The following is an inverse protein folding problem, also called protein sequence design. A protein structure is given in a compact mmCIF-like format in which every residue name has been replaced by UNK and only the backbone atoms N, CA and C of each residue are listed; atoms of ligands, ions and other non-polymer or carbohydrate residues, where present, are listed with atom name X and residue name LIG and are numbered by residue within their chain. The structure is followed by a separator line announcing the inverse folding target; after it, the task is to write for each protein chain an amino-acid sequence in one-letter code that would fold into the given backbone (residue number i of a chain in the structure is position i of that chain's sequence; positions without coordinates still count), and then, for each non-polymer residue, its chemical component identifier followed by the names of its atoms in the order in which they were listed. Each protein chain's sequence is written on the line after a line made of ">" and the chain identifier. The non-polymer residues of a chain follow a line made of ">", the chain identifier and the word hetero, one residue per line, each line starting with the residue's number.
data_IF_091598895587
#
_entry.id   IF_091598895587
#
_cell.length_a   1.000
_cell.length_b   1.000
_cell.length_c   1.000
_cell.angle_alpha   90.00
_cell.angle_beta   90.00
_cell.angle_gamma   90.00
#
_symmetry.space_group_name_H-M   'P 1'
#
loop_
_entity.id
_entity.type
_entity.pdbx_description
1 polymer ?
#
# COMPACT_ATOMS: atom_id res chain seq x y z
N UNK A 1 21.49 3.84 13.79
CA UNK A 1 21.50 2.92 13.42
C UNK A 1 22.99 2.04 13.22
N UNK A 2 23.21 0.95 13.33
CA UNK A 2 24.93 0.47 13.50
C UNK A 2 25.65 0.68 12.31
N UNK A 3 26.51 0.78 11.96
CA UNK A 3 26.97 0.93 11.09
C UNK A 3 27.28 -0.43 9.98
N UNK A 4 27.47 -0.27 8.62
CA UNK A 4 27.88 -1.26 7.65
C UNK A 4 29.07 -2.30 7.76
N UNK A 5 28.86 -3.86 7.99
CA UNK A 5 30.04 -4.72 8.18
C UNK A 5 30.36 -5.41 6.75
N UNK A 6 31.27 -5.75 6.63
CA UNK A 6 31.97 -6.87 5.12
C UNK A 6 31.41 -8.18 6.32
N UNK A 7 31.02 -9.14 5.38
CA UNK A 7 30.41 -10.85 5.94
C UNK A 7 30.95 -11.41 5.42
N UNK A 8 31.85 -12.53 5.63
CA UNK A 8 32.74 -13.63 4.78
C UNK A 8 31.71 -14.13 4.54
N UNK A 9 32.17 -15.05 3.37
CA UNK A 9 31.18 -16.40 2.90
C UNK A 9 31.22 -17.14 4.30
N UNK A 10 31.62 -18.01 4.85
CA UNK A 10 31.44 -18.69 6.17
C UNK A 10 30.19 -17.86 6.73
N UNK A 11 30.06 -16.45 7.12
CA UNK A 11 29.18 -15.54 7.61
C UNK A 11 27.81 -15.30 7.30
N UNK A 12 28.12 -15.66 5.64
CA UNK A 12 26.81 -15.15 5.07
C UNK A 12 25.70 -16.74 4.80
N UNK A 13 26.88 -17.63 4.97
CA UNK A 13 26.15 -19.41 5.16
C UNK A 13 25.34 -19.05 5.96
N UNK A 14 25.96 -18.70 7.43
CA UNK A 14 25.36 -18.69 9.12
C UNK A 14 24.16 -17.62 8.61
N UNK A 15 23.94 -16.86 7.65
CA UNK A 15 22.85 -15.87 8.27
C UNK A 15 21.45 -16.38 6.98
N UNK A 16 22.21 -16.90 5.77
CA UNK A 16 21.29 -17.22 4.91
C UNK A 16 21.57 -18.85 4.17
N UNK A 17 21.19 -19.86 4.95
CA UNK A 17 21.70 -20.79 4.67
C UNK A 17 21.19 -21.45 3.44
N UNK A 18 20.25 -21.06 2.71
CA UNK A 18 19.58 -21.22 1.13
C UNK A 18 20.18 -20.72 0.04
N UNK A 19 21.62 -19.81 0.28
CA UNK A 19 21.95 -18.99 -0.61
C UNK A 19 23.11 -20.24 -0.99
N UNK A 20 22.92 -20.63 -2.89
CA UNK A 20 23.68 -21.06 -3.03
C UNK A 20 25.76 -21.03 -3.07
N UNK A 21 26.21 -21.37 -2.45
CA UNK A 21 27.59 -21.62 -2.00
C UNK A 21 28.60 -20.93 -3.77
N UNK A 22 28.12 -20.81 -4.47
CA UNK A 22 28.41 -20.05 -5.94
C UNK A 22 28.35 -18.87 -6.19
N UNK A 23 27.22 -18.10 -5.37
CA UNK A 23 26.08 -17.14 -6.10
C UNK A 23 26.97 -16.05 -5.22
N UNK A 24 27.76 -16.00 -4.19
CA UNK A 24 28.47 -14.94 -3.52
C UNK A 24 29.70 -15.12 -2.85
N UNK A 25 30.91 -14.45 -2.87
CA UNK A 25 31.89 -14.81 -1.91
C UNK A 25 32.31 -14.00 -0.79
N UNK A 26 31.15 -13.38 -0.72
CA UNK A 26 30.97 -12.55 0.95
C UNK A 26 29.36 -11.47 0.42
N UNK A 27 29.53 -10.61 1.42
CA UNK A 27 28.42 -9.48 1.50
C UNK A 27 28.78 -8.58 2.04
N UNK A 28 28.07 -7.58 2.08
CA UNK A 28 27.86 -6.27 2.80
C UNK A 28 26.77 -6.42 3.72
N UNK A 29 26.62 -6.57 5.14
CA UNK A 29 25.30 -6.36 5.70
C UNK A 29 25.06 -4.55 6.04
N UNK A 30 24.17 -4.23 6.18
CA UNK A 30 23.63 -3.04 6.71
C UNK A 30 22.08 -3.20 6.96
N UNK A 31 21.50 -2.05 7.57
CA UNK A 31 20.55 -1.92 8.33
C UNK A 31 19.17 -0.97 7.68
N UNK A 32 18.19 -1.87 7.27
CA UNK A 32 17.33 -0.80 6.59
C UNK A 32 15.96 -1.38 7.79
N UNK A 33 14.76 -0.31 7.39
CA UNK A 33 13.45 -0.52 7.97
C UNK A 33 12.38 -1.35 6.91
N UNK A 34 11.77 -1.67 7.68
CA UNK A 34 10.06 -2.35 6.81
C UNK A 34 9.56 -1.59 7.32
N UNK A 35 8.23 -1.44 6.53
CA UNK A 35 7.16 -0.83 6.52
C UNK A 35 5.72 -1.39 6.01
N UNK A 36 4.89 -1.52 6.40
CA UNK A 36 3.45 -1.71 5.73
C UNK A 36 2.89 -0.43 5.22
N UNK A 37 3.37 -0.43 4.18
CA UNK A 37 2.72 1.23 2.82
C UNK A 37 1.43 1.17 3.56
N UNK A 38 0.11 0.12 3.36
CA UNK A 38 -1.12 0.76 3.86
C UNK A 38 -1.55 0.93 4.97
N UNK A 39 -0.73 0.28 5.98
CA UNK A 39 -0.61 0.58 7.66
C UNK A 39 -0.12 2.14 7.62
N UNK A 40 1.13 2.68 7.32
CA UNK A 40 1.82 3.85 7.08
C UNK A 40 1.02 4.99 6.62
N UNK A 41 0.15 4.93 5.50
CA UNK A 41 -0.71 5.44 4.53
C UNK A 41 -2.29 6.01 5.68
N UNK A 42 -2.49 4.91 6.08
CA UNK A 42 -3.52 5.30 7.01
C UNK A 42 -3.64 5.18 8.39
N UNK A 43 -2.27 5.62 9.29
CA UNK A 43 -1.85 6.07 10.15
C UNK A 43 -1.13 7.61 9.82
N UNK A 44 -1.06 7.85 9.22
CA UNK A 44 -0.74 9.44 8.59
C UNK A 44 -2.20 10.35 7.83
N UNK A 45 -2.64 9.35 7.39
CA UNK A 45 -4.25 9.77 7.39
C UNK A 45 -5.21 9.96 8.65
N UNK A 46 -5.30 8.63 9.40
CA UNK A 46 -5.51 9.14 11.24
C UNK A 46 -4.76 10.24 11.89
N UNK A 47 -3.56 10.53 11.95
CA UNK A 47 -2.56 11.30 12.45
C UNK A 47 -3.41 13.16 12.22
N UNK A 48 -3.18 12.84 10.39
CA UNK A 48 -3.84 14.42 10.07
C UNK A 48 -5.04 14.35 10.35
N UNK A 49 -5.98 13.80 10.74
CA UNK A 49 -7.53 14.06 10.96
C UNK A 49 -7.73 14.56 12.07
N UNK A 50 -6.48 13.97 13.46
CA UNK A 50 -6.50 14.44 14.93
C UNK A 50 -5.90 15.84 14.88
N UNK A 51 -5.57 16.81 13.60
CA UNK A 51 -5.00 17.40 13.57
C UNK A 51 -5.86 18.74 12.65
N UNK A 52 -7.59 18.12 12.09
CA UNK A 52 -8.51 18.81 12.06
C UNK A 52 -8.54 18.53 10.03
N UNK A 53 -7.39 17.60 9.65
CA UNK A 53 -8.01 17.58 8.05
C UNK A 53 -9.03 15.90 7.71
N UNK A 54 -10.03 16.55 6.32
CA UNK A 54 -11.29 15.92 6.34
C UNK A 54 -10.59 14.87 5.09
N UNK A 55 -10.78 13.43 5.38
CA UNK A 55 -10.44 12.60 4.46
C UNK A 55 -11.50 11.97 4.26
N UNK A 56 -11.29 11.43 2.87
CA UNK A 56 -12.33 10.91 2.02
C UNK A 56 -12.37 10.12 0.91
N UNK A 57 -12.12 8.65 0.78
CA UNK A 57 -11.98 7.51 0.27
C UNK A 57 -13.23 7.92 -0.98
N UNK A 58 -13.16 6.95 -2.04
CA UNK A 58 -14.20 7.02 -2.70
C UNK A 58 -15.07 8.48 -3.37
N UNK A 59 -13.72 9.70 -3.33
CA UNK A 59 -14.14 10.70 -3.68
C UNK A 59 -13.26 11.29 -4.58
N UNK A 60 -13.78 11.43 -6.08
CA UNK A 60 -13.09 11.87 -7.44
C UNK A 60 -13.10 13.28 -8.04
N UNK A 61 -12.37 13.93 -7.93
CA UNK A 61 -12.37 14.83 -8.60
C UNK A 61 -12.42 14.89 -9.92
N UNK A 62 -13.40 15.48 -10.36
CA UNK A 62 -14.12 15.74 -11.44
C UNK A 62 -13.82 17.32 -12.27
N UNK A 63 -13.62 18.20 -11.68
CA UNK A 63 -13.38 19.50 -12.38
C UNK A 63 -12.59 20.62 -11.31
N UNK A 64 -11.40 21.67 -11.28
CA UNK A 64 -11.22 22.04 -10.75
C UNK A 64 -11.70 23.81 -11.17
N UNK A 65 -12.54 24.00 -9.77
CA UNK A 65 -13.19 25.34 -10.37
C UNK A 65 -12.25 26.55 -10.07
N UNK A 66 -12.38 27.40 -10.63
CA UNK A 66 -11.50 28.92 -11.15
C UNK A 66 -12.48 30.53 -10.16
N UNK A 67 -11.81 31.11 -10.40
CA UNK A 67 -12.19 32.49 -10.10
C UNK A 67 -12.48 33.60 -11.61
N UNK A 68 -13.07 34.30 -11.99
CA UNK A 68 -13.25 35.25 -13.27
C UNK A 68 -11.51 35.85 -13.30
N UNK A 69 -10.90 35.31 -12.57
CA UNK A 69 -9.25 35.79 -13.20
C UNK A 69 -8.41 34.87 -13.34
N UNK A 70 -9.13 33.37 -13.58
CA UNK A 70 -8.72 32.27 -14.02
C UNK A 70 -7.38 31.73 -12.97
N UNK A 71 -7.44 32.48 -11.90
CA UNK A 71 -7.46 31.68 -10.52
C UNK A 71 -7.65 30.44 -10.07
N UNK A 72 -7.16 28.71 -10.25
CA UNK A 72 -7.88 27.98 -9.29
C UNK A 72 -8.19 28.24 -7.59
N UNK A 73 -9.41 28.22 -7.15
CA UNK A 73 -9.85 28.51 -6.61
C UNK A 73 -10.66 27.38 -5.41
N UNK A 74 -10.84 25.83 -5.76
CA UNK A 74 -11.06 24.73 -5.23
C UNK A 74 -11.15 23.88 -6.31
N UNK A 75 -12.66 22.58 -6.09
CA UNK A 75 -12.84 21.48 -7.39
C UNK A 75 -14.22 21.23 -7.00
N UNK A 76 -14.79 20.51 -7.67
CA UNK A 76 -15.96 19.64 -7.81
C UNK A 76 -15.36 18.39 -7.88
N UNK A 77 -15.81 18.23 -6.80
CA UNK A 77 -15.64 16.13 -6.16
C UNK A 77 -16.72 15.34 -6.42
N UNK A 78 -16.78 14.33 -6.69
CA UNK A 78 -17.88 13.10 -7.35
C UNK A 78 -17.60 12.20 -5.99
N UNK A 79 -18.95 12.17 -4.83
CA UNK A 79 -18.83 10.88 -4.41
C UNK A 79 -19.05 9.53 -5.50
N UNK A 80 -18.43 8.75 -5.35
CA UNK A 80 -18.62 7.36 -6.16
C UNK A 80 -19.42 6.49 -5.79
N UNK A 81 -19.96 6.56 -4.22
CA UNK A 81 -21.11 5.93 -3.53
C UNK A 81 -22.14 5.88 -4.22
N UNK A 82 -22.08 7.86 -4.12
CA UNK A 82 -24.00 8.21 -4.41
C UNK A 82 -24.11 8.53 -5.82
N UNK A 83 -22.89 9.20 -7.06
CA UNK A 83 -22.79 9.96 -7.96
C UNK A 83 -23.25 11.55 -7.15
N UNK A 84 -22.99 11.52 -6.49
CA UNK A 84 -23.52 13.18 -5.95
C UNK A 84 -21.95 14.24 -6.05
N UNK A 85 -22.22 15.21 -6.69
CA UNK A 85 -21.19 16.51 -6.41
C UNK A 85 -21.30 17.13 -5.52
N UNK A 86 -20.24 17.68 -5.36
CA UNK A 86 -20.08 18.96 -4.42
C UNK A 86 -18.86 19.43 -4.76
N UNK A 87 -19.56 21.00 -4.00
CA UNK A 87 -18.58 22.07 -4.95
C UNK A 87 -17.12 22.08 -3.41
N UNK A 88 -15.72 21.86 -3.12
CA UNK A 88 -14.86 22.54 -2.42
C UNK A 88 -14.82 23.43 -2.64
N UNK A 89 -14.19 24.59 -1.73
CA UNK A 89 -13.78 25.76 -1.93
C UNK A 89 -12.51 25.81 -1.53
N UNK A 90 -10.88 26.22 -1.95
CA UNK A 90 -10.23 26.53 -1.27
C UNK A 90 -8.97 27.34 -1.63
N UNK A 91 -8.32 28.11 -0.86
CA UNK A 91 -7.19 28.98 -1.35
C UNK A 91 -5.66 28.60 -1.99
N UNK A 92 -5.90 27.21 -2.19
CA UNK A 92 -5.04 26.55 -2.84
C UNK A 92 -5.27 25.23 -2.63
N UNK A 93 -5.17 24.69 -3.94
CA UNK A 93 -5.11 23.22 -4.30
C UNK A 93 -4.02 22.34 -4.66
N UNK A 94 -3.88 21.55 -4.27
CA UNK A 94 -2.66 20.52 -4.63
C UNK A 94 -2.79 19.47 -5.13
N UNK A 95 -2.35 19.29 -6.59
CA UNK A 95 -2.39 17.67 -6.80
C UNK A 95 -1.21 16.84 -6.19
N UNK A 96 -1.57 15.92 -6.01
CA UNK A 96 -0.41 15.12 -5.54
C UNK A 96 -1.66 13.45 -6.03
N UNK A 97 -1.57 13.25 -7.08
CA UNK A 97 -2.11 11.91 -7.68
C UNK A 97 -1.45 10.90 -8.15
N UNK A 98 0.05 11.35 -8.22
CA UNK A 98 0.88 10.38 -8.92
C UNK A 98 0.69 9.88 -9.48
N UNK A 99 0.54 8.82 -10.67
CA UNK A 99 -0.04 8.44 -11.36
C UNK A 99 -0.90 9.23 -12.54
N UNK A 100 -1.50 9.36 -11.89
CA UNK A 100 -3.04 10.15 -12.45
C UNK A 100 -2.45 12.01 -12.31
N UNK A 101 -1.53 12.32 -12.50
CA UNK A 101 -1.05 13.54 -12.24
C UNK A 101 -1.72 14.26 -13.41
N UNK A 102 -0.85 13.72 -14.09
CA UNK A 102 -1.32 14.89 -15.83
C UNK A 102 -3.05 14.88 -16.06
N UNK A 103 -3.94 13.82 -15.89
CA UNK A 103 -5.02 13.77 -15.72
C UNK A 103 -5.66 14.72 -14.79
N UNK A 104 -5.10 14.94 -13.80
CA UNK A 104 -5.77 15.70 -13.02
C UNK A 104 -5.38 17.17 -13.18
N UNK A 105 -4.47 17.50 -14.07
CA UNK A 105 -3.51 18.55 -14.61
C UNK A 105 -4.61 19.43 -15.65
N UNK A 106 -5.23 18.23 -16.44
CA UNK A 106 -5.56 18.48 -17.86
C UNK A 106 -6.99 19.09 -17.37
N UNK A 107 -7.94 18.90 -16.02
CA UNK A 107 -8.56 19.40 -15.57
C UNK A 107 -8.52 21.14 -14.89
N UNK A 108 -7.24 21.37 -15.10
CA UNK A 108 -7.52 23.16 -15.09
C UNK A 108 -6.84 24.05 -16.52
N UNK A 109 -7.38 22.84 -17.62
CA UNK A 109 -7.41 23.34 -19.41
C UNK A 109 -5.78 24.14 -19.53
N UNK A 110 -4.37 23.16 -18.54
CA UNK A 110 -3.08 23.53 -19.35
C UNK A 110 -2.57 22.12 -19.41
N UNK A 111 -1.85 22.50 -20.81
CA UNK A 111 -1.13 21.15 -20.75
C UNK A 111 0.20 21.39 -19.58
N UNK A 112 0.22 20.77 -18.77
CA UNK A 112 0.87 21.05 -17.61
C UNK A 112 2.11 20.46 -17.60
N UNK A 113 3.60 21.39 -17.25
CA UNK A 113 4.94 20.52 -17.64
C UNK A 113 5.28 19.46 -17.38
N UNK A 114 4.63 18.61 -16.17
CA UNK A 114 5.08 17.78 -16.03
C UNK A 114 4.50 16.15 -16.55
N UNK A 115 5.60 15.60 -17.06
CA UNK A 115 5.13 14.29 -17.54
C UNK A 115 5.65 13.04 -16.43
N UNK A 116 4.85 12.15 -16.63
CA UNK A 116 4.76 10.63 -15.14
C UNK A 116 4.70 9.36 -16.11
N UNK A 117 5.53 8.76 -16.28
CA UNK A 117 5.66 7.39 -16.54
C UNK A 117 5.33 6.24 -15.85
N UNK A 118 4.48 5.37 -15.92
CA UNK A 118 4.44 4.48 -15.14
C UNK A 118 4.98 3.44 -15.37
N UNK A 119 5.75 3.20 -14.10
CA UNK A 119 6.79 1.89 -14.21
C UNK A 119 5.81 0.84 -13.88
N UNK A 120 5.11 -0.15 -14.03
CA UNK A 120 4.86 -1.59 -13.35
C UNK A 120 5.87 -2.35 -12.58
N UNK A 121 5.67 -2.43 -10.98
CA UNK A 121 6.28 -3.17 -10.45
C UNK A 121 5.66 -4.48 -9.48
N UNK A 122 6.10 -5.67 -9.78
CA UNK A 122 5.68 -6.69 -9.41
C UNK A 122 6.01 -7.50 -7.89
N UNK A 123 5.75 -8.04 -7.15
CA UNK A 123 5.62 -8.85 -5.83
C UNK A 123 4.94 -10.13 -5.91
N UNK A 124 5.90 -11.35 -5.72
CA UNK A 124 5.69 -12.54 -5.19
C UNK A 124 5.75 -12.60 -4.10
N UNK A 125 4.77 -13.47 -2.87
CA UNK A 125 4.81 -14.02 -1.46
C UNK A 125 4.73 -15.56 -1.39
N UNK A 126 6.04 -15.87 -0.79
CA UNK A 126 6.39 -17.12 -0.60
C UNK A 126 6.22 -17.26 0.83
N UNK A 127 5.79 -18.49 1.71
CA UNK A 127 5.92 -18.97 3.16
C UNK A 127 7.41 -18.73 3.82
N UNK A 128 7.50 -18.70 5.09
CA UNK A 128 8.38 -18.35 5.51
C UNK A 128 9.44 -19.40 5.90
N UNK A 129 8.83 -20.43 5.95
CA UNK A 129 9.33 -21.96 6.20
C UNK A 129 10.26 -22.23 4.51
N UNK A 130 9.65 -21.72 2.95
CA UNK A 130 10.41 -21.94 2.12
C UNK A 130 12.05 -21.61 1.74
N UNK A 131 12.58 -20.82 2.30
CA UNK A 131 13.24 -20.00 2.52
C UNK A 131 14.18 -20.26 3.86
N UNK A 132 15.67 -20.67 4.06
CA UNK A 132 15.92 -20.54 5.32
C UNK A 132 16.97 -19.34 5.07
N UNK A 133 16.92 -18.08 6.23
CA UNK A 133 17.39 -17.16 6.23
C UNK A 133 16.91 -16.20 7.50
N UNK A 134 17.64 -15.23 7.29
CA UNK A 134 17.44 -14.51 9.21
C UNK A 134 17.81 -13.12 8.70
N UNK A 135 18.22 -12.97 6.85
CA UNK A 135 18.22 -11.17 7.07
C UNK A 135 17.18 -11.17 5.30
N UNK A 136 17.62 -10.43 5.13
CA UNK A 136 16.64 -9.98 3.60
C UNK A 136 18.31 -9.72 2.74
N UNK A 137 18.12 -9.89 1.58
CA UNK A 137 18.99 -9.98 0.29
C UNK A 137 18.58 -8.97 -0.98
N UNK A 138 19.43 -7.98 -1.15
CA UNK A 138 19.36 -7.39 -2.68
C UNK A 138 20.36 -8.50 -3.09
N UNK A 139 19.89 -8.50 -4.19
CA UNK A 139 20.25 -9.11 -5.41
C UNK A 139 20.46 -8.03 -7.19
N UNK A 140 22.01 -7.95 -7.36
CA UNK A 140 21.45 -7.04 -8.81
C UNK A 140 21.14 -7.77 -9.62
N UNK A 141 20.21 -7.30 -10.92
CA UNK A 141 19.56 -7.56 -11.42
C UNK A 141 20.31 -7.30 -13.21
N UNK A 142 20.01 -8.00 -14.51
CA UNK A 142 20.82 -7.15 -15.62
C UNK A 142 19.75 -5.56 -15.24
N UNK A 143 18.30 -5.50 -15.11
CA UNK A 143 17.73 -4.14 -15.10
C UNK A 143 17.50 -3.13 -14.40
N UNK A 144 17.81 -3.79 -13.14
CA UNK A 144 17.38 -3.24 -11.64
C UNK A 144 18.00 -3.97 -10.84
N UNK A 145 16.71 -3.94 -9.51
CA UNK A 145 17.86 -5.06 -8.29
C UNK A 145 16.55 -5.65 -7.75
N UNK A 146 16.57 -7.19 -7.18
CA UNK A 146 15.39 -7.77 -6.93
C UNK A 146 15.85 -7.95 -5.18
N UNK A 147 14.65 -7.67 -4.74
CA UNK A 147 14.71 -7.49 -3.00
C UNK A 147 14.32 -8.90 -2.87
N UNK A 148 14.94 -9.64 -1.62
CA UNK A 148 14.21 -11.00 -0.64
C UNK A 148 13.91 -10.52 0.51
N UNK A 149 12.79 -10.14 0.71
CA UNK A 149 12.69 -9.79 2.20
C UNK A 149 12.01 -10.54 3.01
N UNK A 150 12.47 -11.15 4.56
CA UNK A 150 11.68 -11.69 5.42
C UNK A 150 10.23 -10.50 6.00
N UNK A 151 9.49 -11.12 5.77
CA UNK A 151 8.33 -9.96 6.49
C UNK A 151 7.43 -11.56 7.18
N UNK A 152 7.31 -10.88 8.74
CA UNK A 152 7.12 -12.04 9.96
C UNK A 152 6.91 -13.66 9.19
N UNK A 153 5.52 -13.83 8.99
CA UNK A 153 5.28 -15.57 8.36
C UNK A 153 5.99 -15.95 6.85
N UNK A 154 5.86 -14.75 5.83
CA UNK A 154 6.23 -15.25 4.28
C UNK A 154 7.52 -14.05 3.97
N UNK A 155 8.46 -14.38 3.12
CA UNK A 155 9.16 -13.81 2.37
C UNK A 155 8.42 -12.85 1.06
N UNK A 156 8.76 -11.64 0.73
CA UNK A 156 8.33 -10.66 0.07
C UNK A 156 9.47 -10.90 -0.89
N UNK A 157 9.18 -11.32 -2.34
CA UNK A 157 10.24 -11.04 -3.22
C UNK A 157 9.86 -10.42 -4.59
N UNK A 158 10.84 -9.11 -5.03
CA UNK A 158 10.32 -8.51 -6.14
C UNK A 158 11.80 -7.08 -6.00
N UNK A 159 11.29 -6.79 -7.17
CA UNK A 159 10.53 -6.47 -8.52
C UNK A 159 11.07 -6.04 -9.76
N UNK A 160 9.64 -6.20 -10.52
CA UNK A 160 10.50 -5.58 -11.95
C UNK A 160 10.24 -4.44 -11.95
N UNK A 161 10.89 -4.12 -13.02
CA UNK A 161 10.58 -2.56 -13.69
C UNK A 161 9.98 -2.78 -15.02
N UNK A 162 8.83 -2.28 -15.84
CA UNK A 162 8.54 -2.54 -16.90
C UNK A 162 7.63 -1.25 -17.09
N UNK A 163 7.59 -0.46 -18.36
CA UNK A 163 6.91 0.67 -18.72
C UNK A 163 5.19 0.12 -18.80
N UNK A 164 4.61 0.93 -18.41
CA UNK A 164 3.30 0.63 -18.60
C UNK A 164 2.56 1.64 -19.07
N UNK A 165 1.67 0.86 -19.93
CA UNK A 165 1.12 1.88 -21.06
C UNK A 165 -0.64 1.05 -20.96
N UNK A 166 -1.10 0.84 -20.15
CA UNK A 166 -2.63 0.18 -19.85
C UNK A 166 -3.06 1.40 -18.88
N UNK A 167 -4.38 1.01 -18.56
CA UNK A 167 -5.07 1.93 -17.57
C UNK A 167 -4.49 1.80 -16.15
N UNK A 168 -4.75 2.92 -15.59
CA UNK A 168 -3.54 3.01 -14.20
C UNK A 168 -4.32 2.85 -13.56
N UNK A 169 -5.85 1.72 -13.19
CA UNK A 169 -6.23 1.51 -11.85
C UNK A 169 -5.95 0.45 -11.27
N UNK A 170 -6.33 -0.97 -12.37
CA UNK A 170 -5.83 -2.33 -11.61
C UNK A 170 -4.29 -2.95 -12.66
N UNK A 171 -3.37 -2.85 -11.82
CA UNK A 171 -2.21 -3.00 -12.69
C UNK A 171 -1.95 -4.87 -12.19
N UNK A 172 -1.97 -6.10 -12.81
CA UNK A 172 -1.85 -7.03 -12.54
C UNK A 172 -0.05 -7.80 -12.71
N UNK A 173 0.04 -8.70 -11.94
CA UNK A 173 1.36 -9.45 -12.29
C UNK A 173 0.72 -10.44 -13.60
N UNK A 174 1.25 -10.21 -14.37
CA UNK A 174 1.42 -11.24 -15.88
C UNK A 174 2.15 -12.58 -15.29
N UNK A 175 2.07 -13.65 -16.03
CA UNK A 175 2.96 -14.98 -16.14
C UNK A 175 4.78 -14.42 -16.10
N UNK A 176 5.22 -13.48 -17.09
CA UNK A 176 6.09 -13.26 -17.62
C UNK A 176 6.89 -12.39 -16.55
N UNK A 177 6.44 -11.55 -16.01
CA UNK A 177 6.26 -10.85 -14.64
C UNK A 177 7.10 -11.88 -13.10
N UNK A 178 6.35 -12.95 -13.21
CA UNK A 178 6.47 -14.29 -11.82
C UNK A 178 7.47 -15.00 -12.32
N UNK A 179 7.76 -14.91 -13.86
CA UNK A 179 9.08 -16.31 -14.20
C UNK A 179 10.14 -15.02 -14.66
N UNK A 180 9.83 -14.02 -14.88
CA UNK A 180 11.46 -13.06 -14.32
C UNK A 180 11.98 -13.24 -12.54
N UNK A 181 10.58 -12.93 -11.51
CA UNK A 181 11.03 -12.95 -10.14
C UNK A 181 11.49 -14.25 -10.00
N UNK A 182 11.02 -15.20 -10.26
CA UNK A 182 11.58 -16.34 -10.17
C UNK A 182 12.82 -16.94 -10.71
N UNK A 183 13.33 -16.81 -11.80
CA UNK A 183 14.26 -16.95 -12.36
C UNK A 183 15.52 -16.55 -11.60
N UNK A 184 14.99 -14.90 -11.00
CA UNK A 184 16.46 -14.29 -10.78
C UNK A 184 16.60 -14.85 -9.01
N UNK A 185 15.41 -15.14 -8.79
CA UNK A 185 15.43 -15.23 -6.90
C UNK A 185 16.25 -16.93 -6.96
N UNK A 186 16.22 -17.79 -8.31
CA UNK A 186 16.51 -18.73 -8.11
C UNK A 186 18.13 -19.14 -8.85
N UNK A 187 18.25 -17.68 -9.58
CA UNK A 187 19.88 -17.79 -9.44
C UNK A 187 20.82 -18.24 -8.64
N UNK A 188 20.16 -17.37 -7.17
CA UNK A 188 21.06 -17.45 -6.18
C UNK A 188 20.06 -18.82 -5.21
N UNK A 189 19.34 -19.13 -5.15
CA UNK A 189 18.68 -19.87 -4.06
C UNK A 189 19.00 -21.37 -4.30
N UNK A 190 19.71 -22.02 -3.18
CA UNK A 190 20.06 -23.52 -2.98
C UNK A 190 18.91 -24.24 -3.62
N UNK A 191 17.67 -24.16 -2.99
CA UNK A 191 16.48 -24.95 -3.80
C UNK A 191 15.74 -23.93 -4.29
N UNK A 192 15.20 -24.12 -5.52
CA UNK A 192 15.12 -22.83 -6.32
C UNK A 192 13.13 -23.40 -6.27
N UNK A 193 12.70 -22.20 -6.45
CA UNK A 193 11.20 -21.43 -6.10
C UNK A 193 10.76 -22.18 -7.31
N UNK A 194 9.25 -22.68 -7.07
CA UNK A 194 8.28 -22.81 -8.26
C UNK A 194 7.19 -21.76 -7.92
N UNK A 195 5.96 -21.66 -8.83
CA UNK A 195 4.82 -21.27 -9.07
C UNK A 195 3.99 -21.65 -7.83
N UNK A 196 4.17 -22.99 -7.85
CA UNK A 196 3.63 -23.47 -6.42
C UNK A 196 3.74 -22.94 -5.08
N UNK A 197 4.67 -22.40 -4.58
CA UNK A 197 5.62 -22.47 -3.48
C UNK A 197 4.64 -20.26 -3.21
N UNK A 198 4.36 -19.91 -4.35
CA UNK A 198 3.27 -18.62 -4.30
C UNK A 198 2.43 -18.86 -3.38
N UNK A 199 2.09 -17.68 -2.73
CA UNK A 199 1.11 -17.77 -2.16
C UNK A 199 0.26 -16.41 -2.55
N UNK A 200 0.75 -15.40 -2.68
CA UNK A 200 0.04 -14.07 -3.30
C UNK A 200 1.00 -13.37 -4.16
N UNK A 201 0.41 -12.45 -4.71
CA UNK A 201 1.43 -11.72 -5.91
C UNK A 201 0.43 -10.34 -5.65
N UNK A 202 1.22 -9.23 -5.73
CA UNK A 202 0.62 -7.62 -6.09
C UNK A 202 1.50 -7.16 -7.40
N UNK A 203 0.87 -5.89 -8.01
CA UNK A 203 1.50 -5.34 -9.14
C UNK A 203 1.22 -3.98 -8.54
N UNK A 204 2.14 -2.95 -8.45
CA UNK A 204 1.85 -1.74 -7.92
C UNK A 204 2.78 -0.90 -9.39
N UNK A 205 2.21 0.39 -9.37
CA UNK A 205 2.71 1.85 -10.72
C UNK A 205 3.90 2.51 -9.92
N UNK A 206 4.42 2.91 -10.77
CA UNK A 206 5.63 3.91 -10.12
C UNK A 206 5.45 5.01 -10.69
N UNK A 207 5.28 6.18 -10.22
CA UNK A 207 5.44 7.10 -10.93
C UNK A 207 6.48 8.10 -11.33
N UNK A 208 6.78 8.12 -12.66
CA UNK A 208 8.34 8.27 -12.49
C UNK A 208 8.07 9.96 -12.95
N UNK A 209 8.56 11.16 -12.74
CA UNK A 209 8.70 11.93 -13.21
C UNK A 209 9.80 12.33 -14.52
N UNK A 210 9.39 12.43 -15.56
CA UNK A 210 10.23 12.74 -17.04
C UNK A 210 10.34 14.03 -17.36
N UNK A 211 11.55 15.05 -17.13
CA UNK A 211 12.06 16.01 -16.82
C UNK A 211 12.34 16.11 -18.31
N UNK A 212 11.46 17.20 -19.01
CA UNK A 212 12.25 17.79 -20.53
C UNK A 212 12.77 16.60 -21.79
N UNK A 213 13.03 15.43 -21.46
CA UNK A 213 14.00 14.39 -22.04
C UNK A 213 13.42 13.72 -22.82
N UNK A 214 13.88 13.50 -24.34
CA UNK A 214 13.71 12.61 -25.21
C UNK A 214 12.40 11.22 -24.97
N UNK A 215 11.83 10.86 -25.67
CA UNK A 215 11.31 9.73 -26.13
C UNK A 215 12.17 8.45 -25.86
N UNK A 216 12.13 7.15 -25.36
CA UNK A 216 12.83 6.49 -25.57
C UNK A 216 14.24 6.03 -24.01
N UNK A 217 13.96 7.08 -23.20
CA UNK A 217 14.66 6.64 -22.27
C UNK A 217 14.45 5.80 -21.08
N UNK A 218 15.48 4.80 -20.85
CA UNK A 218 14.55 3.54 -20.03
C UNK A 218 14.29 4.27 -18.59
N UNK A 219 13.19 3.28 -18.44
CA UNK A 219 12.49 3.86 -16.59
C UNK A 219 13.89 3.66 -15.47
N UNK A 220 14.61 3.22 -15.69
CA UNK A 220 16.01 2.55 -15.04
C UNK A 220 16.68 4.03 -14.77
N UNK A 221 16.86 4.71 -15.62
CA UNK A 221 17.77 5.87 -16.15
C UNK A 221 16.75 7.65 -15.28
N UNK A 222 16.10 7.61 -14.82
CA UNK A 222 14.76 8.87 -15.07
C UNK A 222 15.04 8.99 -13.47
N UNK A 223 15.33 9.98 -13.02
CA UNK A 223 15.70 11.09 -11.91
C UNK A 223 14.26 10.31 -10.94
N UNK A 224 14.79 10.01 -9.49
CA UNK A 224 13.80 9.50 -8.77
C UNK A 224 13.84 10.45 -7.75
N UNK A 225 14.23 11.76 -8.04
CA UNK A 225 13.61 13.25 -7.01
C UNK A 225 12.11 13.62 -7.90
N UNK A 226 11.97 14.06 -6.57
CA UNK A 226 10.52 14.78 -6.70
C UNK A 226 11.07 15.98 -7.59
N UNK A 227 9.25 16.78 -7.96
CA UNK A 227 9.64 18.27 -8.51
C UNK A 227 8.44 18.79 -8.35
N UNK A 228 8.05 19.99 -7.67
CA UNK A 228 7.00 20.73 -7.05
C UNK A 228 6.62 21.82 -8.39
N UNK A 229 5.34 22.36 -8.90
CA UNK A 229 5.51 23.23 -10.17
C UNK A 229 4.07 23.75 -9.61
N UNK A 230 3.90 25.08 -10.44
CA UNK A 230 1.97 25.53 -10.55
C UNK A 230 2.22 26.07 -12.07
N UNK A 231 1.87 24.57 -12.88
CA UNK A 231 0.94 25.02 -13.96
C UNK A 231 -0.10 26.43 -14.10
N UNK A 232 -0.59 26.32 -12.97
CA UNK A 232 -1.81 27.54 -12.70
C UNK A 232 -1.89 28.16 -11.94
N UNK A 233 -2.40 30.00 -11.83
CA UNK A 233 -2.08 30.53 -10.13
C UNK A 233 -3.28 29.24 -9.54
N UNK A 234 -3.11 29.29 -7.88
CA UNK A 234 -3.81 28.37 -7.36
C UNK A 234 -3.69 27.07 -7.35
N UNK A 235 -3.18 26.82 -8.14
CA UNK A 235 -2.62 24.91 -7.99
C UNK A 235 -1.23 24.41 -8.03
N UNK A 236 -0.68 24.08 -7.17
CA UNK A 236 0.08 23.35 -6.90
C UNK A 236 0.26 21.68 -7.35
N UNK A 237 1.54 20.96 -7.93
CA UNK A 237 1.46 20.10 -8.70
C UNK A 237 2.99 19.67 -8.14
N UNK A 238 2.88 17.89 -7.66
CA UNK A 238 3.77 17.20 -7.16
C UNK A 238 4.16 15.66 -7.58
N UNK A 239 5.07 15.81 -8.10
CA UNK A 239 5.57 14.54 -9.11
C UNK A 239 6.67 13.80 -8.67
N UNK A 240 6.52 12.52 -9.00
CA UNK A 240 7.92 11.74 -8.41
C UNK A 240 8.18 11.41 -7.49
N UNK A 241 9.67 11.08 -7.10
CA UNK A 241 10.14 10.93 -5.89
C UNK A 241 9.83 9.47 -4.57
N UNK A 242 9.95 9.16 -3.98
CA UNK A 242 9.45 7.77 -2.96
C UNK A 242 8.76 7.99 -2.35
N UNK A 243 8.10 6.88 -1.26
CA UNK A 243 7.64 6.76 -0.66
C UNK A 243 8.22 7.21 1.25
N UNK A 244 9.63 6.34 0.84
CA UNK A 244 10.41 7.14 2.31
C UNK A 244 11.06 8.43 2.07
N UNK A 245 10.68 9.53 0.92
CA UNK A 245 10.68 10.82 1.12
C UNK A 245 9.42 11.76 1.24
N UNK A 246 8.12 10.24 1.59
CA UNK A 246 6.97 11.44 1.61
C UNK A 246 7.14 12.80 2.41
N UNK A 247 7.29 12.59 3.21
CA UNK A 247 7.31 13.77 4.58
C UNK A 247 7.95 14.88 4.06
N UNK A 248 9.19 15.16 3.63
CA UNK A 248 9.83 15.85 2.77
C UNK A 248 9.23 16.47 1.39
N UNK A 249 8.18 15.56 0.60
CA UNK A 249 7.79 15.96 -0.21
C UNK A 249 6.62 16.64 -0.03
N UNK A 250 5.93 16.41 1.04
CA UNK A 250 4.75 17.02 1.31
C UNK A 250 5.21 18.32 1.97
N UNK A 251 5.95 18.79 2.75
CA UNK A 251 6.76 19.69 3.38
C UNK A 251 6.91 20.81 2.19
N UNK A 252 7.94 20.59 0.90
CA UNK A 252 8.32 20.76 0.04
C UNK A 252 6.96 21.40 -1.20
N UNK A 253 6.01 20.42 -1.12
CA UNK A 253 4.55 21.04 -1.66
C UNK A 253 3.92 22.18 -0.83
N UNK A 254 3.73 21.50 0.42
CA UNK A 254 3.18 22.62 1.12
C UNK A 254 3.67 24.45 0.81
N UNK A 255 5.12 24.04 1.49
CA UNK A 255 5.87 25.13 1.15
C UNK A 255 6.08 26.30 0.11
N UNK A 256 6.03 25.49 -1.53
CA UNK A 256 5.42 26.36 -1.99
C UNK A 256 4.49 26.79 -2.47
N UNK A 257 3.08 25.96 -1.79
CA UNK A 257 1.61 26.43 -2.05
C UNK A 257 1.17 28.05 -1.39
N UNK A 258 2.07 27.64 -0.32
CA UNK A 258 2.20 29.08 1.20
C UNK A 258 2.56 29.92 0.48
N UNK A 259 4.13 29.95 -0.30
CA UNK A 259 4.87 30.93 -0.80
C UNK A 259 5.45 31.52 0.33
N UNK A 260 5.17 32.80 -0.02
CA UNK A 260 5.98 34.12 1.49
C UNK A 260 5.91 33.66 2.89
N UNK A 261 4.43 33.14 2.99
CA UNK A 261 3.93 32.18 4.44
C UNK A 261 4.69 31.43 5.00
N UNK A 262 5.64 30.28 3.88
CA UNK A 262 6.17 29.28 4.35
C UNK A 262 7.43 29.14 5.66
N UNK A 263 7.42 30.98 5.58
CA UNK A 263 8.84 31.66 5.95
C UNK A 263 8.18 31.66 7.45
N UNK A 264 6.93 32.00 7.98
CA UNK A 264 6.28 32.07 8.95
C UNK A 264 5.99 30.70 9.64
N UNK A 265 5.47 30.50 8.64
CA UNK A 265 4.71 28.66 8.98
C UNK A 265 5.53 27.29 8.89
N UNK A 266 6.33 27.31 9.59
CA UNK A 266 7.45 26.29 9.32
C UNK A 266 7.01 24.99 10.03
N UNK A 267 6.94 23.95 8.50
CA UNK A 267 6.95 22.37 9.10
C UNK A 267 7.40 22.04 10.32
N UNK A 268 6.52 21.08 11.21
CA UNK A 268 6.49 20.76 12.27
C UNK A 268 6.89 18.83 12.43
N UNK A 269 6.33 18.58 11.07
CA UNK A 269 6.11 16.99 10.75
C UNK A 269 7.16 16.30 10.84
N UNK A 270 8.55 16.69 11.25
CA UNK A 270 9.44 15.93 12.27
C UNK A 270 9.49 15.19 13.05
N UNK A 271 8.30 16.02 14.18
CA UNK A 271 8.04 16.08 15.94
C UNK A 271 6.89 15.41 15.90
N UNK A 272 6.12 15.64 15.03
CA UNK A 272 4.83 15.01 14.82
C UNK A 272 5.35 13.16 15.17
N UNK A 273 4.63 12.78 15.86
CA UNK A 273 4.38 11.04 16.03
C UNK A 273 3.42 10.75 15.36
N UNK A 274 3.14 9.50 14.40
CA UNK A 274 1.98 9.18 14.26
C UNK A 274 1.04 8.49 15.02
N UNK A 275 0.02 8.51 14.92
CA UNK A 275 -0.69 7.72 15.45
C UNK A 275 -0.47 6.11 15.82
N UNK A 276 -0.23 5.99 17.07
CA UNK A 276 -0.12 4.30 17.45
C UNK A 276 1.62 4.28 17.78
N UNK A 277 2.05 5.51 17.35
CA UNK A 277 4.43 5.48 17.80
C UNK A 277 4.23 5.73 19.24
N UNK A 278 3.35 6.78 19.89
CA UNK A 278 3.86 7.20 21.49
C UNK A 278 2.87 5.66 22.15
N UNK A 279 3.93 5.41 22.80
CA UNK A 279 3.90 4.77 24.07
C UNK A 279 3.93 3.02 23.69
N UNK A 280 4.47 3.05 22.62
CA UNK A 280 4.54 1.64 21.81
C UNK A 280 5.47 0.70 22.59
N UNK A 281 6.70 1.59 23.11
CA UNK A 281 7.72 0.76 23.64
C UNK A 281 7.24 0.64 25.14
N UNK A 282 6.23 1.23 25.94
CA UNK A 282 5.91 0.74 26.86
C UNK A 282 4.77 -0.82 27.07
N UNK A 283 3.92 -0.54 25.69
CA UNK A 283 3.20 -1.97 24.92
C UNK A 283 3.97 -2.99 25.13
N UNK A 284 5.40 -2.68 24.33
CA UNK A 284 5.84 -4.07 24.38
C UNK A 284 6.47 -4.88 25.06
N UNK A 285 6.65 -3.90 26.31
CA UNK A 285 7.09 -4.37 27.82
C UNK A 285 6.05 -5.16 28.09
N UNK A 286 5.21 -4.76 28.02
CA UNK A 286 3.69 -5.78 28.46
C UNK A 286 3.25 -6.74 27.60
N UNK A 287 3.74 -7.00 26.89
CA UNK A 287 3.38 -8.09 25.36
C UNK A 287 3.25 -9.06 26.04
N UNK A 288 3.82 -9.81 26.93
CA UNK A 288 3.59 -10.95 27.62
C UNK A 288 2.47 -10.97 28.89
N UNK A 289 1.80 -10.23 29.35
CA UNK A 289 1.31 -9.66 30.46
C UNK A 289 -0.29 -9.71 29.33
N UNK A 290 -0.15 -8.48 28.49
CA UNK A 290 -1.04 -8.96 27.63
C UNK A 290 -1.94 -10.18 27.02
N UNK A 291 -0.88 -10.96 26.59
CA UNK A 291 -0.71 -12.02 25.72
C UNK A 291 -1.99 -13.39 27.02
N UNK A 292 -1.25 -13.16 28.29
CA UNK A 292 -1.56 -13.93 29.38
C UNK A 292 -3.01 -12.89 29.86
N UNK A 293 -3.53 -12.42 30.09
CA UNK A 293 -4.60 -11.56 29.99
C UNK A 293 -5.81 -12.16 28.93
N UNK A 294 -5.59 -12.02 27.99
CA UNK A 294 -6.33 -11.96 27.08
C UNK A 294 -6.20 -13.65 25.97
N UNK A 295 -5.78 -14.17 26.55
CA UNK A 295 -5.36 -16.09 25.72
C UNK A 295 -4.66 -15.65 24.85
N UNK A 296 -3.84 -15.08 24.10
CA UNK A 296 -3.27 -15.04 23.20
C UNK A 296 -1.59 -14.83 23.39
N UNK A 297 -1.89 -15.74 21.93
CA UNK A 297 0.13 -16.40 21.57
C UNK A 297 0.92 -14.93 21.47
N UNK A 298 2.56 -15.17 22.23
CA UNK A 298 3.18 -13.98 21.71
C UNK A 298 3.34 -13.51 20.23
N UNK A 299 3.42 -14.53 19.27
CA UNK A 299 3.20 -14.25 18.07
C UNK A 299 1.35 -13.41 17.70
N UNK A 300 0.57 -13.37 18.49
CA UNK A 300 -0.49 -12.51 18.14
C UNK A 300 -0.17 -11.17 19.03
N UNK A 301 0.20 -11.11 20.12
CA UNK A 301 0.71 -9.77 20.51
C UNK A 301 1.59 -8.96 19.58
N UNK A 302 2.71 -10.23 19.04
CA UNK A 302 3.95 -9.04 18.45
C UNK A 302 3.23 -8.55 16.99
N UNK A 303 2.22 -9.18 16.21
CA UNK A 303 1.43 -9.08 15.49
C UNK A 303 0.92 -7.93 15.42
N UNK A 304 -0.23 -7.73 16.41
CA UNK A 304 -0.85 -6.66 16.96
C UNK A 304 0.22 -5.11 17.07
N UNK A 305 1.49 -5.48 18.03
CA UNK A 305 1.99 -4.36 18.22
C UNK A 305 2.65 -4.07 17.18
N UNK A 306 3.21 -4.76 16.10
CA UNK A 306 3.71 -4.52 14.52
C UNK A 306 2.50 -3.83 13.61
N UNK A 307 1.51 -4.12 14.12
CA UNK A 307 0.40 -3.18 12.93
C UNK A 307 -0.05 -2.16 13.70
N UNK A 308 -0.16 -2.34 15.11
CA UNK A 308 -1.52 -0.82 15.51
C UNK A 308 -0.56 0.07 16.44
N UNK A 309 0.89 -0.68 16.95
CA UNK A 309 1.55 0.49 18.11
C UNK A 309 0.84 0.36 19.35
N UNK A 310 0.59 1.31 19.77
CA UNK A 310 0.06 1.92 20.93
C UNK A 310 -1.74 2.23 21.00
N UNK A 311 -2.16 1.80 19.05
CA UNK A 311 -3.64 1.99 19.32
C UNK A 311 -4.28 0.32 19.87
N UNK A 312 -3.14 -0.35 20.09
CA UNK A 312 -3.71 -1.93 20.50
C UNK A 312 -4.61 -1.28 21.76
N UNK A 313 -4.12 -0.73 22.40
CA UNK A 313 -4.89 -0.22 23.59
C UNK A 313 -6.66 -0.26 22.89
N UNK A 314 -6.85 0.14 22.14
CA UNK A 314 -8.19 0.59 21.56
C UNK A 314 -8.85 -0.97 21.29
N UNK A 315 -7.98 -1.94 20.87
CA UNK A 315 -8.40 -2.95 20.39
C UNK A 315 -9.08 -3.81 21.31
N UNK A 316 -7.97 -3.67 22.49
CA UNK A 316 -8.06 -4.73 23.61
C UNK A 316 -9.28 -4.11 24.30
N UNK A 317 -9.41 -2.36 24.80
CA UNK A 317 -10.35 -2.03 24.98
C UNK A 317 -11.95 -2.61 24.56
N UNK A 318 -11.93 -2.63 22.84
CA UNK A 318 -12.85 -3.52 22.63
C UNK A 318 -13.14 -4.99 22.50
N UNK A 319 -12.17 -5.97 22.97
CA UNK A 319 -12.37 -6.99 23.33
C UNK A 319 -12.92 -7.28 24.59
N UNK A 320 -12.40 -6.33 25.38
CA UNK A 320 -13.05 -6.59 27.03
C UNK A 320 -14.63 -6.11 27.01
N UNK A 321 -14.98 -4.62 26.21
CA UNK A 321 -16.52 -4.54 25.66
C UNK A 321 -16.90 -5.79 24.87
N UNK A 322 -16.29 -6.40 23.89
CA UNK A 322 -17.07 -8.02 23.33
C UNK A 322 -16.14 -8.81 23.42
N UNK A 323 -15.93 -9.87 24.22
CA UNK A 323 -15.08 -10.48 24.59
C UNK A 323 -15.20 -12.04 22.99
N UNK A 324 -16.13 -11.67 22.23
CA UNK A 324 -16.17 -12.60 21.10
C UNK A 324 -15.28 -12.35 20.06
N UNK A 325 -14.51 -10.61 19.65
CA UNK A 325 -13.81 -10.36 19.36
C UNK A 325 -12.50 -10.35 19.19
N UNK A 326 -11.93 -11.13 20.99
CA UNK A 326 -10.62 -11.54 21.25
C UNK A 326 -10.35 -12.91 20.49
N UNK A 327 -11.11 -13.42 19.62
CA UNK A 327 -10.77 -14.70 18.86
C UNK A 327 -10.44 -14.26 17.76
N UNK A 328 -9.42 -15.71 17.17
CA UNK A 328 -8.73 -15.57 16.34
C UNK A 328 -10.01 -15.75 14.50
N UNK A 329 -9.69 -14.88 13.42
CA UNK A 329 -11.27 -15.38 12.41
C UNK A 329 -10.71 -16.73 12.23
N UNK A 330 -12.05 -17.43 11.79
CA UNK A 330 -11.74 -19.09 10.97
C UNK A 330 -11.07 -19.61 10.38
N UNK A 331 -11.25 -18.60 9.17
CA UNK A 331 -9.98 -18.92 7.76
C UNK A 331 -9.26 -18.29 7.80
N UNK A 332 -9.04 -17.01 8.80
CA UNK A 332 -7.38 -16.58 9.17
C UNK A 332 -6.92 -16.72 10.38
N UNK A 333 -6.33 -17.36 11.25
CA UNK A 333 -6.09 -17.57 12.65
C UNK A 333 -4.52 -16.70 12.79
N UNK A 334 -4.47 -16.04 12.12
CA UNK A 334 -3.34 -15.22 12.35
C UNK A 334 -4.20 -13.84 12.62
N UNK A 335 -5.44 -13.61 12.07
CA UNK A 335 -5.82 -11.86 12.41
C UNK A 335 -7.08 -12.35 13.75
N UNK A 336 -7.46 -11.49 14.53
CA UNK A 336 -8.04 -11.42 15.36
C UNK A 336 -9.74 -10.70 14.36
N UNK A 337 -10.91 -11.19 15.27
CA UNK A 337 -12.12 -10.73 14.70
C UNK A 337 -12.23 -9.11 15.48
N UNK A 338 -11.18 -8.54 16.31
CA UNK A 338 -11.34 -7.53 16.73
C UNK A 338 -10.58 -6.26 15.65
N UNK A 339 -9.69 -7.12 14.80
CA UNK A 339 -8.76 -6.32 13.83
C UNK A 339 -9.72 -5.40 12.52
N UNK A 340 -10.66 -6.77 12.05
CA UNK A 340 -11.87 -6.01 10.95
C UNK A 340 -13.22 -5.38 12.05
N UNK A 341 -13.55 -5.43 13.50
CA UNK A 341 -14.03 -4.47 13.53
C UNK A 341 -13.61 -3.08 14.15
N UNK A 342 -12.09 -3.05 13.99
CA UNK A 342 -11.28 -1.92 14.60
C UNK A 342 -11.48 -1.50 12.58
N UNK A 343 -11.10 -1.76 11.75
CA UNK A 343 -10.96 -1.87 10.57
C UNK A 343 -11.87 -0.97 9.94
N UNK A 344 -13.11 -1.53 10.47
CA UNK A 344 -14.79 -0.85 10.14
C UNK A 344 -14.93 0.35 11.00
N UNK A 345 -14.74 0.28 11.99
CA UNK A 345 -15.22 1.67 13.28
C UNK A 345 -14.12 2.72 13.18
N UNK A 346 -12.87 2.31 12.80
CA UNK A 346 -11.72 3.61 13.55
C UNK A 346 -11.03 3.76 11.71
N UNK A 347 -10.77 2.68 10.68
CA UNK A 347 -9.83 3.35 9.94
C UNK A 347 -10.27 3.33 8.15
N UNK A 348 -11.97 3.64 8.24
CA UNK A 348 -12.42 4.28 6.69
C UNK A 348 -12.78 3.07 5.96
N UNK A 349 -13.10 2.08 6.61
CA UNK A 349 -13.82 1.19 5.74
C UNK A 349 -15.02 1.21 4.81
N UNK A 350 -15.48 0.88 3.75
CA UNK A 350 -16.28 1.48 3.01
C UNK A 350 -16.90 -0.11 2.02
N UNK A 351 -15.84 -1.28 1.93
CA UNK A 351 -16.19 -2.01 1.10
C UNK A 351 -15.15 -3.43 2.22
N UNK A 352 -15.80 -4.40 1.75
CA UNK A 352 -14.74 -6.08 2.29
C UNK A 352 -13.87 -5.81 1.59
N UNK A 353 -13.55 -5.16 0.43
CA UNK A 353 -12.12 -4.95 -0.26
C UNK A 353 -10.74 -4.42 0.43
N UNK A 354 -11.57 -3.11 1.03
CA UNK A 354 -10.85 -2.33 1.87
C UNK A 354 -9.88 -3.37 2.91
N UNK A 355 -10.47 -3.91 4.01
CA UNK A 355 -10.30 -4.60 4.76
C UNK A 355 -9.31 -5.85 4.07
N UNK A 356 -9.92 -6.57 3.08
CA UNK A 356 -9.22 -7.76 2.84
C UNK A 356 -7.47 -7.12 1.63
N UNK A 357 -7.58 -6.51 1.25
CA UNK A 357 -6.74 -5.75 0.72
C UNK A 357 -5.68 -4.61 1.84
N UNK A 358 -6.22 -3.99 1.56
CA UNK A 358 -5.51 -2.01 2.53
C UNK A 358 -5.57 -2.51 4.27
N UNK A 359 -6.57 -3.12 5.09
CA UNK A 359 -6.56 -3.00 6.70
C UNK A 359 -5.59 -4.03 6.75
N UNK A 360 -6.24 -5.63 6.05
CA UNK A 360 -5.60 -6.33 6.55
C UNK A 360 -4.16 -7.00 5.46
N UNK A 361 -3.74 -8.25 5.57
CA UNK A 361 -3.09 -8.49 4.28
C UNK A 361 -3.97 -9.76 3.63
N UNK A 362 -4.51 -10.14 3.76
CA UNK A 362 -5.60 -11.48 3.66
C UNK A 362 -5.37 -11.90 2.28
N UNK A 363 -5.89 -10.93 1.22
CA UNK A 363 -5.74 -11.19 -0.78
C UNK A 363 -4.47 -11.74 -0.84
N UNK A 364 -2.80 -11.02 0.18
CA UNK A 364 -1.90 -11.46 -0.49
C UNK A 364 -0.80 -12.92 0.30
N UNK A 365 -1.78 -12.68 1.57
CA UNK A 365 -0.72 -13.99 2.79
C UNK A 365 -1.40 -15.64 2.48
N UNK A 366 -2.48 -15.55 1.90
CA UNK A 366 -3.53 -16.59 1.56
C UNK A 366 -3.52 -17.48 0.18
N UNK A 367 -3.24 -18.32 0.06
CA UNK A 367 -3.49 -18.77 -1.59
C UNK A 367 -5.69 -18.83 -1.78
N UNK A 368 -6.11 -18.89 -1.04
CA UNK A 368 -7.56 -18.40 -1.82
C UNK A 368 -7.59 -16.94 -1.06
N UNK A 369 -6.45 -16.51 -1.12
CA UNK A 369 -6.85 -14.49 -1.24
C UNK A 369 -7.92 -14.03 0.08
N UNK A 370 -7.99 -15.11 0.95
CA UNK A 370 -8.43 -14.89 2.24
C UNK A 370 -10.21 -14.96 2.17
N UNK A 371 -10.39 -15.69 0.99
CA UNK A 371 -12.00 -16.16 0.45
C UNK A 371 -12.62 -17.05 1.52
N UNK A 372 -11.81 -17.38 2.59
CA UNK A 372 -12.22 -18.37 4.03
C UNK A 372 -12.49 -18.08 5.05
N UNK A 373 -12.18 -16.81 4.73
CA UNK A 373 -12.62 -15.58 6.20
C UNK A 373 -13.70 -14.64 5.76
N UNK A 374 -13.88 -14.61 4.23
CA UNK A 374 -15.00 -13.11 3.82
C UNK A 374 -15.87 -13.37 4.43
N UNK A 375 -16.95 -14.43 4.72
CA UNK A 375 -18.05 -14.68 5.03
C UNK A 375 -18.24 -14.37 6.60
N UNK A 376 -17.57 -14.47 7.37
CA UNK A 376 -17.07 -13.47 8.73
C UNK A 376 -16.85 -12.24 8.79
N UNK A 377 -15.54 -12.09 7.82
CA UNK A 377 -15.46 -10.47 7.79
C UNK A 377 -16.69 -10.00 7.28
N UNK A 378 -17.28 -10.18 6.35
CA UNK A 378 -17.99 -8.97 5.68
C UNK A 378 -19.89 -9.20 6.83
N UNK A 379 -19.65 -10.20 7.73
CA UNK A 379 -20.62 -10.51 9.02
C UNK A 379 -20.44 -9.08 10.22
N UNK A 380 -19.18 -8.95 10.38
CA UNK A 380 -18.28 -7.98 11.37
C UNK A 380 -18.31 -6.39 10.49
N UNK A 381 -17.85 -6.70 9.51
CA UNK A 381 -18.35 -4.90 9.26
C UNK A 381 -19.52 -4.75 8.75
N UNK A 382 -20.58 -5.47 8.33
CA UNK A 382 -21.78 -5.10 7.58
C UNK A 382 -22.60 -4.69 8.98
N UNK A 383 -22.32 -5.85 10.08
CA UNK A 383 -22.97 -5.15 11.78
C UNK A 383 -22.67 -3.82 12.03
N UNK A 384 -21.31 -3.40 11.97
CA UNK A 384 -21.13 -1.86 11.97
C UNK A 384 -21.00 -0.92 11.13
N UNK A 385 -21.42 -0.74 9.43
CA UNK A 385 -21.48 -0.49 8.74
C UNK A 385 -23.23 -0.34 8.20
N UNK A 386 -24.04 -1.44 8.79
CA UNK A 386 -25.32 -1.26 9.02
C UNK A 386 -25.55 -1.88 7.74
N UNK A 387 -25.30 -2.54 6.78
CA UNK A 387 -25.34 -3.82 5.47
C UNK A 387 -26.21 -4.43 5.87
N UNK A 388 -27.50 -4.42 4.37
CA UNK A 388 -28.30 -5.48 4.28
C UNK A 388 -27.83 -6.39 3.81
N UNK A 389 -28.46 -7.86 4.37
CA UNK A 389 -28.25 -9.35 3.08
C UNK A 389 -27.72 -9.15 2.03
N UNK A 390 -28.94 -8.46 1.28
CA UNK A 390 -28.07 -8.54 -0.09
C UNK A 390 -26.52 -7.82 -0.47
N UNK A 391 -26.60 -6.51 0.10
CA UNK A 391 -25.26 -5.58 0.44
C UNK A 391 -24.37 -6.74 0.79
N UNK A 392 -24.53 -7.33 1.92
CA UNK A 392 -22.79 -8.22 2.65
C UNK A 392 -22.99 -9.69 0.95
N UNK A 393 -23.89 -9.97 1.04
CA UNK A 393 -24.43 -10.88 -0.45
C UNK A 393 -23.23 -10.18 -1.73
N UNK A 394 -23.54 -9.20 -2.13
CA UNK A 394 -22.96 -8.38 -3.29
C UNK A 394 -21.60 -8.15 -2.94
N UNK A 395 -20.98 -7.76 -1.27
CA UNK A 395 -19.60 -7.69 -1.31
C UNK A 395 -18.78 -9.00 -1.62
N UNK A 396 -19.20 -9.94 -1.28
CA UNK A 396 -18.82 -11.20 -1.37
C UNK A 396 -18.62 -11.48 -2.66
N UNK A 397 -19.72 -11.75 -3.37
CA UNK A 397 -19.55 -11.62 -5.14
C UNK A 397 -18.65 -11.03 -5.47
N UNK A 398 -18.63 -9.50 -5.28
CA UNK A 398 -17.97 -8.57 -5.74
C UNK A 398 -16.21 -9.08 -5.42
N UNK A 399 -15.59 -9.39 -4.30
CA UNK A 399 -14.54 -9.58 -3.89
C UNK A 399 -14.20 -10.81 -4.98
N UNK A 400 -15.04 -12.16 -4.63
CA UNK A 400 -15.06 -13.05 -5.41
C UNK A 400 -14.36 -13.48 -7.00
N UNK A 401 -15.13 -12.70 -7.44
CA UNK A 401 -15.16 -12.22 -8.88
C UNK A 401 -13.76 -11.40 -9.30
N UNK A 402 -12.94 -10.60 -8.42
CA UNK A 402 -12.01 -9.36 -8.54
C UNK A 402 -10.83 -10.68 -8.21
N UNK A 403 -11.24 -11.58 -6.93
CA UNK A 403 -10.00 -12.88 -6.89
C UNK A 403 -9.71 -13.85 -8.24
N UNK A 404 -10.85 -14.06 -8.92
CA UNK A 404 -10.69 -14.76 -9.53
C UNK A 404 -10.38 -14.29 -11.19
N UNK A 405 -10.55 -12.73 -11.24
CA UNK A 405 -9.86 -12.19 -12.57
C UNK A 405 -8.42 -11.66 -12.26
N UNK A 406 -7.88 -11.73 -11.39
CA UNK A 406 -6.67 -11.39 -10.63
C UNK A 406 -5.76 -12.78 -10.90
N UNK A 407 -6.60 -13.92 -10.69
CA UNK A 407 -5.80 -15.42 -10.43
C UNK A 407 -5.98 -15.14 -12.13
N UNK A 408 -6.79 -15.41 -12.57
CA UNK A 408 -7.16 -16.09 -14.30
C UNK A 408 -5.96 -14.42 -14.80
N UNK A 409 -5.89 -13.68 -14.72
CA UNK A 409 -4.96 -12.39 -15.65
C UNK A 409 -3.02 -13.04 -15.03
N UNK A 410 -2.85 -13.17 -13.85
CA UNK A 410 -1.95 -13.73 -13.78
C UNK A 410 -1.13 -14.95 -14.74
N UNK A 411 -2.20 -15.83 -15.08
CA UNK A 411 -1.23 -16.91 -16.43
C UNK A 411 -1.42 -16.27 -17.84
N UNK A 412 -2.09 -14.78 -18.08
CA UNK A 412 -1.68 -14.02 -19.31
C UNK A 412 -0.22 -13.76 -19.40
N UNK A 413 0.59 -13.75 -20.68
CA UNK A 413 1.97 -13.55 -20.72
C UNK A 413 2.17 -11.84 -21.20
N UNK A 414 1.52 -11.38 -21.70
CA UNK A 414 1.19 -9.82 -21.39
C UNK A 414 0.35 -8.87 -20.90
N UNK A 415 0.65 -7.93 -20.68
CA UNK A 415 0.18 -6.39 -19.86
C UNK A 415 -1.39 -6.47 -20.93
N UNK A 416 -1.27 -6.35 -21.86
CA UNK A 416 -2.77 -5.98 -22.58
C UNK A 416 -3.85 -6.96 -21.83
N UNK A 417 -3.22 -8.45 -22.71
CA UNK A 417 -4.27 -9.76 -22.05
C UNK A 417 -4.92 -9.88 -21.18
N UNK A 418 -3.45 -9.71 -19.91
CA UNK A 418 -3.97 -9.54 -18.36
C UNK A 418 -4.94 -8.42 -17.54
N UNK A 419 -4.78 -7.42 -18.48
CA UNK A 419 -5.82 -6.14 -18.25
C UNK A 419 -6.54 -6.70 -18.90
N UNK A 420 -6.97 -6.68 -19.80
CA UNK A 420 -8.47 -6.95 -20.12
C UNK A 420 -9.14 -8.44 -19.53
N UNK A 421 -8.03 -9.55 -18.95
CA UNK A 421 -8.95 -10.17 -18.52
C UNK A 421 -9.33 -9.49 -16.60
N UNK A 422 -8.32 -8.88 -16.37
CA UNK A 422 -8.64 -8.16 -14.73
C UNK A 422 -10.20 -7.19 -15.17
N UNK A 423 -10.23 -6.33 -16.25
CA UNK A 423 -11.37 -5.91 -16.70
C UNK A 423 -12.94 -6.59 -16.45
N UNK A 424 -12.36 -8.03 -16.60
CA UNK A 424 -13.76 -8.85 -16.30
C UNK A 424 -14.83 -8.62 -15.06
N UNK A 425 -13.90 -8.61 -14.16
CA UNK A 425 -14.63 -8.00 -12.45
C UNK A 425 -14.69 -6.90 -12.95
N UNK A 426 -15.97 -6.27 -12.21
CA UNK A 426 -16.03 -4.72 -12.20
C UNK A 426 -15.37 -4.25 -10.95
N UNK A 427 -15.60 -2.94 -11.08
CA UNK A 427 -15.08 -2.69 -9.97
C UNK A 427 -15.85 -2.77 -8.54
N UNK A 428 -15.64 -2.16 -7.16
CA UNK A 428 -16.46 -2.02 -6.24
C UNK A 428 -17.94 -1.64 -6.58
N UNK A 429 -18.86 -2.59 -5.82
CA UNK A 429 -20.16 -1.52 -6.11
C UNK A 429 -20.06 -1.01 -5.32
N UNK A 430 -20.61 0.30 -5.85
CA UNK A 430 -21.59 1.37 -5.03
C UNK A 430 -22.40 1.11 -3.90
N UNK A 431 -22.13 1.54 -2.82
CA UNK A 431 -23.13 1.24 -1.92
C UNK A 431 -24.32 1.88 -2.40
N UNK A 432 -25.34 1.24 -1.91
CA UNK A 432 -26.97 1.70 -1.73
C UNK A 432 -27.13 3.71 -1.65
N UNK A 433 -27.61 4.87 -2.46
CA UNK A 433 -27.51 5.76 -1.71
C UNK A 433 -28.60 5.88 -0.48
N UNK A 434 -27.68 6.36 0.64
CA UNK A 434 -28.42 6.25 1.79
C UNK A 434 -29.88 7.27 1.21
N UNK A 435 -31.09 7.10 1.75
CA UNK A 435 -32.48 7.69 1.49
C UNK A 435 -32.21 8.64 1.79
N UNK A 436 -32.45 9.66 0.67
CA UNK A 436 -32.50 11.49 1.31
C UNK A 436 -33.33 11.68 2.44
#
# INVERSE_FOLDING_TARGET
>A
MPWHRHVTRTGLDRMFPDLRHDAAVGAIRYFDANVDDARLVAMIIRTAASYGAHAASRTQVVELTKRATGVVNGAVVQDLETGRRITVHADQVINATGVWTEETESLAGTDGGLHVLASKGIHIVVPRERIRGEVGLILQTEKSVLFVIPWSRYWIIGTTDTPWKQELQHPVATSADIDYVLDHANAVLATPLTRDDIIGTWAGLRPLLQPGTKEGTSSAKVSREHTVASPTPGLTVIAGGKLTTYRVMAKDAVDFALGARAATLPSITDRIPLAGAEGHAVLQRQARRIGQTHGWSAAMVDHLLHRYGSLLTEIVESVEADPSLGRPLAGAPAYLRAEVAYAASHEGVLHLEDVMVHRTRLTYEQRDRGLGAAEEITEIVGDILGWSPEQRAAEIASYTARCEAEEAASFETDDATAEATRLRAADVAPLAPLAS
#
